data_IF_239685085664
#
_entry.id   IF_239685085664
#
_cell.length_a   1.000
_cell.length_b   1.000
_cell.length_c   1.000
_cell.angle_alpha   90.00
_cell.angle_beta   90.00
_cell.angle_gamma   90.00
#
_symmetry.space_group_name_H-M   'P 1'
#
loop_
_entity.id
_entity.type
_entity.pdbx_description
1 polymer ?
#
# COMPACT_ATOMS: atom_id res chain seq x y z
N UNK A 1 -11.31 -40.27 -31.42
CA UNK A 1 -12.05 -39.85 -31.10
C UNK A 1 -12.94 -39.35 -29.68
N UNK A 2 -12.66 -40.01 -28.82
CA UNK A 2 -12.89 -39.63 -27.03
C UNK A 2 -11.76 -38.51 -26.70
N UNK A 3 -10.34 -39.07 -26.73
CA UNK A 3 -9.21 -38.03 -26.05
C UNK A 3 -9.13 -36.62 -26.93
N UNK A 4 -9.82 -36.23 -28.31
CA UNK A 4 -9.97 -35.32 -29.05
C UNK A 4 -11.26 -34.52 -28.07
N UNK A 5 -12.40 -34.91 -27.90
CA UNK A 5 -13.39 -34.71 -26.56
C UNK A 5 -12.90 -34.02 -25.76
N UNK A 6 -11.65 -34.64 -25.01
CA UNK A 6 -11.23 -34.17 -23.58
C UNK A 6 -10.63 -33.37 -23.52
N UNK A 7 -9.61 -33.15 -24.48
CA UNK A 7 -8.62 -32.23 -24.70
C UNK A 7 -9.69 -31.00 -24.91
N UNK A 8 -10.32 -31.01 -25.64
CA UNK A 8 -11.52 -29.64 -26.24
C UNK A 8 -12.26 -29.15 -25.08
N UNK A 9 -12.95 -30.01 -24.14
CA UNK A 9 -13.08 -29.60 -22.86
C UNK A 9 -12.13 -29.49 -21.36
N UNK A 10 -11.29 -29.54 -21.68
CA UNK A 10 -10.05 -29.40 -20.43
C UNK A 10 -9.42 -28.18 -21.99
N UNK A 11 -9.24 -28.08 -22.68
CA UNK A 11 -9.09 -26.44 -22.92
C UNK A 11 -10.52 -25.52 -22.51
N UNK A 12 -11.24 -25.51 -23.06
CA UNK A 12 -13.00 -24.68 -22.88
C UNK A 12 -12.85 -24.51 -21.35
N UNK A 13 -12.55 -25.77 -19.92
CA UNK A 13 -12.47 -25.08 -19.39
C UNK A 13 -11.30 -24.41 -18.38
N UNK A 14 -10.45 -24.75 -19.04
CA UNK A 14 -9.03 -23.75 -19.06
C UNK A 14 -9.22 -22.03 -19.60
N UNK A 15 -9.71 -22.05 -20.33
CA UNK A 15 -10.45 -20.80 -20.99
C UNK A 15 -10.94 -20.20 -20.00
N UNK A 16 -11.96 -20.99 -19.29
CA UNK A 16 -13.05 -20.46 -18.85
C UNK A 16 -12.81 -20.05 -17.73
N UNK A 17 -11.69 -20.12 -16.57
CA UNK A 17 -11.26 -20.05 -15.50
C UNK A 17 -10.09 -18.72 -15.95
N UNK A 18 -9.69 -18.67 -16.67
CA UNK A 18 -8.59 -17.50 -17.55
C UNK A 18 -9.55 -16.44 -17.63
N UNK A 19 -10.71 -16.71 -18.40
CA UNK A 19 -11.81 -15.33 -18.41
C UNK A 19 -12.09 -15.21 -17.04
N UNK A 20 -12.57 -15.85 -15.82
CA UNK A 20 -13.31 -15.61 -14.89
C UNK A 20 -11.93 -14.72 -13.91
N UNK A 21 -10.89 -15.13 -13.99
CA UNK A 21 -9.56 -14.86 -13.60
C UNK A 21 -9.84 -13.51 -14.06
N UNK A 22 -9.64 -12.80 -15.41
CA UNK A 22 -9.58 -11.92 -15.76
C UNK A 22 -10.85 -10.85 -15.91
N UNK A 23 -11.84 -11.36 -15.31
CA UNK A 23 -13.02 -10.59 -14.89
C UNK A 23 -13.03 -10.35 -13.53
N UNK A 24 -12.52 -11.38 -12.65
CA UNK A 24 -12.55 -11.30 -11.19
C UNK A 24 -11.38 -10.25 -10.82
N UNK A 25 -10.00 -9.92 -11.94
CA UNK A 25 -9.02 -9.12 -10.91
C UNK A 25 -8.98 -8.33 -10.00
N UNK A 26 -9.93 -7.38 -10.35
CA UNK A 26 -10.37 -6.47 -9.66
C UNK A 26 -10.59 -6.97 -7.79
N UNK A 27 -11.37 -7.39 -7.87
CA UNK A 27 -12.15 -8.05 -6.99
C UNK A 27 -11.14 -8.68 -5.76
N UNK A 28 -10.81 -9.77 -6.26
CA UNK A 28 -8.92 -10.48 -5.97
C UNK A 28 -7.67 -9.79 -5.84
N UNK A 29 -7.80 -8.24 -6.67
CA UNK A 29 -6.73 -7.51 -6.00
C UNK A 29 -7.11 -6.44 -4.78
N UNK A 30 -8.38 -6.09 -4.78
CA UNK A 30 -8.90 -4.99 -4.04
C UNK A 30 -10.53 -5.78 -3.35
N UNK A 31 -10.24 -6.50 -2.33
CA UNK A 31 -11.33 -7.19 -1.81
C UNK A 31 -11.85 -6.21 -0.99
N UNK A 32 -12.66 -4.95 -1.10
CA UNK A 32 -12.91 -4.00 -0.27
C UNK A 32 -14.08 -4.66 0.62
N UNK A 33 -14.74 -5.37 0.10
CA UNK A 33 -15.80 -6.40 0.98
C UNK A 33 -14.91 -6.84 2.55
N UNK A 34 -13.60 -7.21 2.54
CA UNK A 34 -12.68 -7.80 3.46
C UNK A 34 -12.29 -7.11 4.44
N UNK A 35 -12.36 -5.85 4.30
CA UNK A 35 -12.04 -4.53 4.62
C UNK A 35 -12.76 -4.37 6.06
N UNK A 36 -13.70 -4.48 6.12
CA UNK A 36 -14.61 -4.38 7.40
C UNK A 36 -15.41 -3.17 7.54
N UNK A 37 -15.86 -2.44 8.70
CA UNK A 37 -16.17 -1.28 9.34
C UNK A 37 -15.41 -0.29 10.23
N UNK A 38 -13.93 -0.93 10.12
CA UNK A 38 -13.25 -0.22 10.78
C UNK A 38 -13.70 0.04 11.96
N UNK A 39 -12.22 0.21 13.16
CA UNK A 39 -12.45 0.57 15.06
C UNK A 39 -13.23 1.92 15.30
N UNK A 40 -13.79 1.90 16.25
CA UNK A 40 -14.15 3.31 16.46
C UNK A 40 -12.74 4.35 16.84
N UNK A 41 -12.67 5.67 16.26
CA UNK A 41 -11.98 6.38 16.25
C UNK A 41 -12.30 7.27 17.98
N UNK A 42 -10.35 8.12 17.55
CA UNK A 42 -10.67 8.84 19.05
C UNK A 42 -11.64 10.39 18.30
N UNK A 43 -12.03 11.15 19.43
CA UNK A 43 -13.36 11.94 19.12
C UNK A 43 -12.19 13.07 17.97
N UNK A 44 -10.91 13.44 18.35
CA UNK A 44 -10.29 14.31 17.53
C UNK A 44 -9.98 13.88 16.01
N UNK A 45 -10.29 12.78 15.54
CA UNK A 45 -10.20 12.22 14.03
C UNK A 45 -10.97 13.39 13.83
N UNK A 46 -10.91 13.62 12.17
CA UNK A 46 -11.50 14.31 11.36
C UNK A 46 -11.30 13.52 9.52
N UNK A 47 -12.31 13.64 8.72
CA UNK A 47 -12.60 13.11 7.81
C UNK A 47 -12.58 14.10 6.79
N UNK A 48 -11.00 14.21 6.32
CA UNK A 48 -10.93 14.90 4.68
C UNK A 48 -12.09 14.22 3.92
N UNK A 49 -12.87 14.76 2.84
CA UNK A 49 -13.16 14.61 1.54
C UNK A 49 -12.38 15.22 0.27
N UNK A 50 -12.24 14.52 -0.56
CA UNK A 50 -11.24 14.97 -1.54
C UNK A 50 -12.21 14.94 -2.90
N UNK A 51 -13.13 16.00 -3.25
CA UNK A 51 -14.20 15.91 -4.26
C UNK A 51 -13.41 16.77 -5.64
N UNK A 52 -12.76 16.11 -6.30
CA UNK A 52 -12.03 16.58 -7.58
C UNK A 52 -12.30 16.08 -8.76
N UNK A 53 -13.58 16.37 -9.58
CA UNK A 53 -14.39 15.73 -10.84
C UNK A 53 -14.53 14.05 -10.91
N UNK A 54 -14.28 13.46 -9.99
CA UNK A 54 -14.37 12.06 -9.87
C UNK A 54 -15.54 11.71 -8.61
N UNK A 55 -15.17 10.17 -7.82
CA UNK A 55 -16.38 9.98 -6.89
C UNK A 55 -15.06 10.80 -5.65
N UNK A 56 -15.82 10.76 -4.66
CA UNK A 56 -15.45 11.16 -3.30
C UNK A 56 -15.01 10.41 -2.79
N UNK A 57 -13.53 10.60 -2.47
CA UNK A 57 -12.23 9.60 -1.42
C UNK A 57 -12.44 10.67 -0.63
N UNK A 58 -11.81 9.75 0.74
CA UNK A 58 -11.47 9.92 2.05
C UNK A 58 -10.49 9.70 2.85
N UNK A 59 -9.70 10.87 3.04
CA UNK A 59 -9.29 10.34 4.35
C UNK A 59 -9.40 10.24 5.59
N UNK A 60 -8.61 9.14 6.56
CA UNK A 60 -9.05 9.97 7.61
C UNK A 60 -8.09 10.55 8.72
N UNK A 61 -8.05 11.35 9.21
CA UNK A 61 -6.94 12.31 9.70
C UNK A 61 -6.85 12.00 11.26
N UNK A 62 -5.95 11.93 12.09
CA UNK A 62 -5.66 11.84 13.90
C UNK A 62 -4.51 12.92 13.89
N UNK A 63 -4.95 14.26 14.61
CA UNK A 63 -3.97 15.08 14.89
C UNK A 63 -2.83 14.19 16.13
N UNK A 64 -1.40 14.89 16.64
CA UNK A 64 -1.01 14.40 17.49
C UNK A 64 -1.37 14.75 18.49
N UNK A 65 -1.43 13.07 19.34
CA UNK A 65 -1.91 13.01 20.79
C UNK A 65 -0.97 13.39 21.94
N UNK A 66 0.24 13.36 22.12
CA UNK A 66 1.48 13.77 22.71
C UNK A 66 2.38 14.79 22.39
N UNK A 67 2.06 16.15 22.80
CA UNK A 67 3.15 16.79 22.81
C UNK A 67 4.09 16.69 21.02
N UNK A 68 3.01 17.27 20.22
CA UNK A 68 3.00 17.69 18.81
C UNK A 68 4.51 18.38 18.81
N UNK A 69 5.46 17.90 18.39
CA UNK A 69 6.58 18.39 17.90
C UNK A 69 6.33 19.71 16.94
N UNK A 70 6.40 21.03 16.60
CA UNK A 70 5.80 21.76 15.83
C UNK A 70 6.46 21.60 14.43
N UNK A 71 7.37 20.76 14.08
CA UNK A 71 8.31 20.62 12.62
C UNK A 71 8.08 18.54 12.49
N UNK A 72 7.17 18.15 13.21
CA UNK A 72 6.63 16.42 13.02
C UNK A 72 6.34 16.64 11.84
N UNK A 73 6.56 15.40 10.99
CA UNK A 73 6.57 15.50 9.57
C UNK A 73 4.94 14.58 9.90
N UNK A 74 3.90 14.95 8.79
CA UNK A 74 2.65 13.95 8.77
C UNK A 74 3.21 12.81 8.25
N UNK A 75 2.67 11.61 8.95
CA UNK A 75 2.47 10.50 8.33
C UNK A 75 1.41 9.94 6.73
N UNK A 76 1.76 10.12 6.12
CA UNK A 76 0.33 9.72 5.08
C UNK A 76 0.58 8.12 4.89
N UNK A 77 -0.30 7.55 5.02
CA UNK A 77 -0.26 6.24 4.56
C UNK A 77 -1.60 5.33 3.87
N UNK A 78 -1.10 4.47 3.12
CA UNK A 78 -1.84 3.59 2.27
C UNK A 78 -1.47 2.21 2.77
N UNK A 79 -2.45 1.56 3.17
CA UNK A 79 -2.61 0.16 4.10
C UNK A 79 -2.59 -0.82 2.87
N UNK A 80 -3.00 -1.94 3.56
CA UNK A 80 -2.78 -3.55 2.48
C UNK A 80 -4.08 -3.09 1.91
N UNK A 81 -4.34 -4.00 1.07
CA UNK A 81 -5.45 -4.40 0.22
C UNK A 81 -6.65 -4.73 0.41
N UNK A 82 -6.40 -5.30 1.79
CA UNK A 82 -7.91 -5.45 2.83
C UNK A 82 -7.95 -5.31 3.64
N UNK A 83 -7.57 -4.02 3.88
CA UNK A 83 -7.43 -3.37 5.43
C UNK A 83 -8.61 -2.03 5.35
N UNK A 84 -8.61 -1.57 6.43
CA UNK A 84 -10.04 -0.33 6.70
C UNK A 84 -8.81 0.56 7.00
N UNK A 85 -8.81 1.76 6.57
CA UNK A 85 -7.70 3.07 6.40
C UNK A 85 -8.20 3.65 7.88
N UNK A 86 -9.15 3.64 8.95
CA UNK A 86 -9.22 3.84 10.40
C UNK A 86 -8.70 2.98 10.91
N UNK A 87 -8.21 1.92 11.07
CA UNK A 87 -7.45 0.79 11.69
C UNK A 87 -5.74 0.66 11.03
N UNK A 88 -5.96 1.58 9.92
CA UNK A 88 -4.12 1.74 9.51
C UNK A 88 -3.84 3.24 10.46
N UNK A 89 -4.94 4.08 10.32
CA UNK A 89 -4.29 5.50 11.01
C UNK A 89 -4.17 5.26 12.41
N UNK A 90 -5.24 4.23 12.94
CA UNK A 90 -5.21 4.02 14.79
C UNK A 90 -3.66 3.52 14.83
N UNK A 91 -3.59 2.31 14.04
CA UNK A 91 -2.16 1.01 14.20
C UNK A 91 -1.03 2.68 14.24
N UNK A 92 -0.40 3.55 13.38
CA UNK A 92 0.14 4.47 13.35
C UNK A 92 0.13 5.44 14.36
N UNK A 93 -1.19 6.01 14.54
CA UNK A 93 -1.14 6.94 15.65
C UNK A 93 -0.84 6.59 17.10
N UNK A 94 -0.94 5.12 17.60
CA UNK A 94 -0.48 4.53 18.96
C UNK A 94 0.93 4.47 18.33
N UNK A 95 1.58 4.01 17.45
CA UNK A 95 2.94 4.08 17.84
C UNK A 95 3.38 5.13 17.28
N UNK A 96 2.65 6.35 16.80
CA UNK A 96 3.63 7.51 16.84
C UNK A 96 2.58 8.84 17.28
N UNK A 97 2.25 8.79 18.47
CA UNK A 97 1.39 9.42 19.51
C UNK A 97 1.77 11.05 19.00
N UNK A 98 3.25 11.20 18.88
CA UNK A 98 3.75 12.71 18.83
C UNK A 98 3.61 13.49 17.17
N UNK A 99 3.46 12.40 16.06
CA UNK A 99 2.88 12.77 14.33
C UNK A 99 1.37 12.81 14.25
N UNK A 100 0.62 13.71 13.72
CA UNK A 100 -0.06 13.64 12.39
C UNK A 100 -0.12 12.45 11.73
N UNK A 101 -1.22 11.65 11.80
CA UNK A 101 -1.28 10.71 11.12
C UNK A 101 -2.79 10.80 9.63
N UNK A 102 -2.36 10.36 8.73
CA UNK A 102 -3.66 10.28 7.68
C UNK A 102 -3.50 9.00 7.23
N UNK A 103 -4.47 8.46 6.51
CA UNK A 103 -4.64 6.75 5.57
C UNK A 103 -6.27 7.29 4.56
N UNK A 104 -5.45 7.20 3.95
CA UNK A 104 -6.27 6.77 2.80
C UNK A 104 -7.46 5.67 2.87
N UNK A 105 -8.73 6.50 2.41
CA UNK A 105 -9.71 4.76 1.90
C UNK A 105 -9.52 5.21 0.77
N UNK A 106 -8.90 3.92 0.17
CA UNK A 106 -9.27 3.21 -1.43
C UNK A 106 -10.65 3.31 -1.80
N UNK A 107 -10.75 3.61 -3.30
CA UNK A 107 -12.43 3.50 -4.25
C UNK A 107 -12.81 2.60 -3.59
N UNK A 108 -13.90 2.38 -3.09
CA UNK A 108 -15.21 1.35 -3.08
C UNK A 108 -14.84 1.03 -1.30
N UNK A 109 -13.79 1.54 -0.35
CA UNK A 109 -13.80 0.85 0.97
C UNK A 109 -14.34 1.87 1.37
N UNK A 110 -15.20 1.80 1.81
CA UNK A 110 -16.25 2.72 3.04
C UNK A 110 -15.30 3.65 3.72
N UNK A 111 -15.20 4.82 3.73
CA UNK A 111 -16.19 5.70 3.59
C UNK A 111 -16.16 6.31 2.13
N UNK A 112 -15.01 6.09 1.27
CA UNK A 112 -14.45 6.10 -0.26
C UNK A 112 -15.50 5.63 -1.04
N UNK A 113 -16.23 6.42 -2.35
CA UNK A 113 -16.66 5.93 -2.98
C UNK A 113 -15.78 5.51 -4.56
N UNK A 114 -17.13 4.81 -5.18
CA UNK A 114 -16.14 4.37 -6.54
C UNK A 114 -15.60 3.13 -6.72
N UNK A 115 -14.90 2.75 -7.67
CA UNK A 115 -14.29 1.03 -8.05
C UNK A 115 -12.74 1.60 -7.50
N UNK A 116 -12.49 0.16 -7.09
CA UNK A 116 -10.87 0.52 -6.64
C UNK A 116 -10.30 0.10 -7.97
N UNK A 117 -8.97 0.78 -8.41
CA UNK A 117 -8.02 -0.28 -9.13
C UNK A 117 -6.71 0.51 -8.76
N UNK A 118 -5.70 -0.23 -9.74
CA UNK A 118 -4.41 0.26 -9.62
C UNK A 118 -4.17 2.16 -9.57
N UNK A 119 -4.58 2.18 -10.71
CA UNK A 119 -4.81 3.93 -11.58
C UNK A 119 -5.19 4.69 -10.53
N UNK A 120 -6.13 4.00 -10.02
CA UNK A 120 -6.89 5.41 -9.03
C UNK A 120 -6.33 5.05 -7.30
N UNK A 121 -5.51 4.09 -7.20
CA UNK A 121 -4.99 4.28 -5.97
C UNK A 121 -3.74 4.92 -6.39
N UNK A 122 -3.47 5.43 -6.98
CA UNK A 122 -1.75 5.94 -7.42
C UNK A 122 -2.47 7.10 -7.63
N UNK A 123 -3.21 7.74 -8.58
CA UNK A 123 -3.82 9.02 -8.68
C UNK A 123 -4.38 9.22 -7.40
N UNK A 124 -5.37 8.98 -6.46
CA UNK A 124 -5.71 9.46 -5.11
C UNK A 124 -4.86 9.53 -4.53
N UNK A 125 -3.85 8.79 -4.61
CA UNK A 125 -2.84 8.94 -3.26
C UNK A 125 -1.93 10.60 -3.44
N UNK A 126 -1.76 11.39 -4.56
CA UNK A 126 -1.53 12.47 -5.38
C UNK A 126 -2.33 13.46 -4.20
N UNK A 127 -3.72 13.02 -4.49
CA UNK A 127 -4.88 13.69 -3.92
C UNK A 127 -5.05 13.92 -2.66
N UNK A 128 -4.34 12.80 -1.92
CA UNK A 128 -4.39 13.08 -0.59
C UNK A 128 -2.97 13.75 -0.18
N UNK A 129 -2.24 13.78 -0.79
CA UNK A 129 -0.67 14.85 -0.36
C UNK A 129 -1.52 16.09 -0.35
N UNK A 130 -1.83 16.52 -1.72
CA UNK A 130 -2.56 17.94 -2.32
C UNK A 130 -3.56 18.46 -1.19
N UNK A 131 -4.55 17.48 -0.59
CA UNK A 131 -5.66 18.03 0.50
C UNK A 131 -4.60 18.27 2.11
N UNK A 132 -3.70 17.76 1.93
CA UNK A 132 -3.05 17.64 3.33
C UNK A 132 -2.49 18.60 3.46
N UNK A 133 -1.48 19.38 2.27
CA UNK A 133 -0.95 20.55 2.20
C UNK A 133 -1.62 21.84 1.54
N UNK A 134 -3.22 21.74 1.12
CA UNK A 134 -3.17 22.96 0.48
C UNK A 134 -3.77 24.30 1.64
N UNK A 135 -4.11 23.81 2.57
CA UNK A 135 -4.08 25.09 3.80
C UNK A 135 -3.00 25.00 4.44
N UNK A 136 -1.78 24.62 4.35
CA UNK A 136 -0.10 25.00 4.85
C UNK A 136 0.98 23.73 4.10
N UNK A 137 2.00 24.18 4.53
CA UNK A 137 3.01 23.33 4.26
C UNK A 137 3.01 22.16 5.08
N UNK A 138 3.33 21.30 4.65
CA UNK A 138 3.75 19.89 5.66
C UNK A 138 4.26 19.03 4.97
N UNK A 139 5.33 18.67 6.02
CA UNK A 139 6.47 17.36 5.41
C UNK A 139 5.95 16.41 5.46
N UNK A 140 5.70 15.68 4.52
CA UNK A 140 4.95 14.46 4.37
C UNK A 140 6.22 13.20 4.38
N UNK A 141 5.82 12.17 4.95
CA UNK A 141 6.42 11.01 4.85
C UNK A 141 5.32 9.78 4.32
N UNK A 142 5.63 9.25 3.22
CA UNK A 142 4.61 8.34 2.65
C UNK A 142 4.93 6.40 3.69
N UNK A 143 3.77 6.37 4.24
CA UNK A 143 3.85 4.68 4.50
C UNK A 143 3.07 4.05 4.03
N UNK A 144 3.62 2.87 3.01
CA UNK A 144 3.09 2.46 2.17
C UNK A 144 2.82 0.70 2.53
N UNK A 145 1.82 0.06 3.19
CA UNK A 145 1.79 -1.23 3.73
C UNK A 145 1.35 -2.03 2.54
N UNK A 146 2.28 -3.48 1.87
CA UNK A 146 2.07 -3.97 0.87
C UNK A 146 1.63 -3.89 -0.07
N UNK A 147 0.64 -3.44 -1.13
CA UNK A 147 -0.43 -2.81 -1.70
C UNK A 147 0.06 -1.31 -2.08
N UNK A 148 -0.06 -0.86 -0.69
CA UNK A 148 0.24 0.38 -0.49
C UNK A 148 1.41 0.85 -0.76
N UNK A 149 2.48 0.10 -0.81
CA UNK A 149 4.19 0.91 -1.07
C UNK A 149 3.70 1.81 -2.75
N UNK A 150 3.09 0.79 -3.36
CA UNK A 150 3.35 1.18 -4.90
C UNK A 150 2.37 2.75 -4.61
N UNK A 151 1.50 2.54 -3.84
CA UNK A 151 0.92 4.22 -3.91
C UNK A 151 1.90 5.37 -3.22
N UNK A 152 2.60 4.66 -2.26
CA UNK A 152 3.89 5.30 -1.74
C UNK A 152 5.19 6.25 -2.30
N UNK A 153 5.46 4.90 -3.27
CA UNK A 153 6.19 5.22 -4.16
C UNK A 153 6.12 6.23 -5.49
N UNK A 154 4.40 6.32 -6.19
CA UNK A 154 4.53 6.80 -6.73
C UNK A 154 3.82 8.41 -6.72
N UNK A 155 3.26 8.15 -5.09
CA UNK A 155 3.15 9.67 -4.60
C UNK A 155 4.39 10.22 -4.71
N UNK A 156 5.38 9.25 -4.68
CA UNK A 156 6.67 10.38 -4.47
C UNK A 156 7.79 10.25 -5.90
N UNK A 157 7.36 10.32 -6.55
CA UNK A 157 7.99 10.43 -8.19
C UNK A 157 6.72 11.95 -8.69
N UNK A 158 6.04 12.22 -8.14
CA UNK A 158 5.38 13.39 -8.19
C UNK A 158 4.81 14.32 -7.43
N UNK A 159 5.53 14.21 -6.48
CA UNK A 159 5.18 14.83 -4.87
C UNK A 159 6.71 15.01 -4.33
N UNK A 160 6.82 16.32 -3.56
CA UNK A 160 8.08 16.63 -2.77
C UNK A 160 7.58 15.96 -1.25
N UNK A 161 7.73 14.56 -1.15
CA UNK A 161 7.66 13.66 0.31
C UNK A 161 9.22 13.85 1.05
N UNK A 162 9.55 14.05 2.21
CA UNK A 162 10.21 14.26 3.30
C UNK A 162 11.41 12.46 3.15
N UNK A 163 10.58 11.76 2.72
CA UNK A 163 10.95 9.97 2.65
C UNK A 163 9.67 9.11 2.50
N UNK A 164 10.10 7.86 2.60
CA UNK A 164 9.02 6.91 2.20
C UNK A 164 9.25 5.63 3.15
N UNK A 165 8.25 5.03 3.69
CA UNK A 165 8.47 3.71 3.96
C UNK A 165 7.65 2.35 4.20
N UNK A 166 8.28 1.79 3.83
CA UNK A 166 7.55 0.45 2.35
C UNK A 166 7.87 -0.60 3.31
N UNK A 167 6.70 -1.13 3.98
CA UNK A 167 6.21 -2.74 4.67
C UNK A 167 5.58 -3.92 4.11
N UNK A 168 6.65 -4.32 3.95
CA UNK A 168 6.30 -6.03 2.52
C UNK A 168 5.95 -5.84 1.45
N UNK A 169 6.91 -4.54 1.08
CA UNK A 169 6.68 -4.23 -0.96
C UNK A 169 6.77 -5.39 -1.84
N UNK A 170 6.54 -5.01 -2.62
CA UNK A 170 6.95 -6.14 -4.21
C UNK A 170 7.90 -5.25 -5.01
N UNK A 171 8.78 -5.97 -6.06
CA UNK A 171 8.59 -4.90 -6.68
C UNK A 171 7.66 -4.76 -8.58
N UNK A 172 6.95 -6.14 -8.77
CA UNK A 172 5.82 -5.12 -9.61
C UNK A 172 4.78 -6.02 -9.05
N UNK A 173 3.48 -5.74 -9.58
CA UNK A 173 2.25 -6.81 -9.10
C UNK A 173 2.15 -7.65 -10.13
N UNK A 174 3.01 -7.29 -11.51
CA UNK A 174 2.68 -8.44 -12.35
C UNK A 174 3.75 -9.58 -12.23
N UNK A 175 4.73 -9.67 -11.76
CA UNK A 175 5.61 -10.20 -11.66
C UNK A 175 5.40 -10.97 -9.85
N UNK A 176 4.87 -10.43 -9.19
CA UNK A 176 4.15 -10.77 -8.16
C UNK A 176 2.98 -12.15 -8.33
N UNK A 177 2.21 -11.34 -8.95
CA UNK A 177 1.00 -12.33 -9.51
C UNK A 177 1.63 -13.24 -10.77
N UNK A 178 2.53 -13.23 -11.15
CA UNK A 178 3.01 -14.10 -12.62
C UNK A 178 3.45 -15.20 -11.23
N UNK A 179 4.22 -14.89 -10.42
CA UNK A 179 5.04 -16.08 -9.51
C UNK A 179 4.00 -16.69 -8.55
N UNK A 180 2.89 -16.13 -8.32
CA UNK A 180 1.35 -16.64 -7.15
C UNK A 180 0.83 -17.29 -8.44
N UNK A 181 0.69 -17.51 -9.40
CA UNK A 181 -0.33 -18.26 -10.71
C UNK A 181 0.68 -18.50 -11.73
N UNK A 182 1.52 -19.03 -11.97
CA UNK A 182 2.42 -19.35 -12.79
C UNK A 182 1.41 -19.97 -14.02
N UNK A 183 0.06 -20.82 -13.18
CA UNK A 183 -0.23 -21.25 -14.88
C UNK A 183 -1.40 -20.47 -15.21
N UNK A 184 -1.16 -19.42 -14.84
CA UNK A 184 -2.37 -18.31 -15.55
C UNK A 184 -1.63 -17.00 -16.42
N UNK A 185 -1.85 -16.52 -17.63
CA UNK A 185 -0.98 -16.02 -18.58
C UNK A 185 -1.07 -14.31 -17.76
N UNK A 186 -0.56 -14.09 -16.36
CA UNK A 186 -0.69 -12.73 -15.97
C UNK A 186 -0.41 -11.65 -16.80
N UNK A 187 0.80 -11.69 -17.62
CA UNK A 187 1.67 -10.95 -18.08
C UNK A 187 0.76 -10.47 -19.43
N UNK A 188 0.01 -11.42 -19.82
CA UNK A 188 -0.88 -10.99 -20.75
C UNK A 188 -2.03 -10.58 -20.85
N UNK A 189 -3.01 -10.77 -19.48
CA UNK A 189 -4.14 -10.22 -19.24
C UNK A 189 -4.21 -9.60 -17.81
N UNK A 190 -2.94 -8.97 -16.79
CA UNK A 190 -3.26 -8.10 -15.89
C UNK A 190 -3.49 -6.48 -15.91
N UNK A 191 -4.23 -6.37 -16.01
CA UNK A 191 -4.76 -4.70 -16.12
C UNK A 191 -4.63 -4.03 -14.63
N UNK A 192 -4.10 -4.31 -13.63
CA UNK A 192 -3.75 -2.98 -12.61
C UNK A 192 -1.83 -3.72 -12.24
N UNK A 193 -1.20 -2.40 -12.88
CA UNK A 193 0.13 -2.02 -13.40
C UNK A 193 0.33 -1.36 -11.79
N UNK A 194 1.57 -2.07 -11.41
CA UNK A 194 2.28 -1.01 -10.56
C UNK A 194 4.11 -1.66 -10.26
N UNK A 195 4.54 -0.69 -10.38
CA UNK A 195 5.80 -1.01 -11.30
C UNK A 195 7.04 0.12 -9.32
N UNK A 196 6.77 -0.74 -8.44
CA UNK A 196 7.23 -0.15 -7.68
C UNK A 196 8.79 -0.01 -7.28
N UNK A 197 9.55 -1.28 -7.70
CA UNK A 197 10.96 -1.10 -8.27
C UNK A 197 11.27 -0.28 -8.97
N UNK A 198 11.19 -0.52 -10.57
CA UNK A 198 11.81 0.66 -11.28
C UNK A 198 11.44 2.10 -11.20
N UNK A 199 9.93 2.61 -10.49
CA UNK A 199 9.65 3.51 -10.35
C UNK A 199 10.20 4.46 -9.09
N UNK A 200 11.06 3.30 -8.10
CA UNK A 200 11.75 3.87 -7.14
C UNK A 200 13.45 3.99 -7.47
N UNK A 201 13.61 3.66 -8.50
CA UNK A 201 15.19 3.43 -8.89
C UNK A 201 14.97 4.86 -9.67
N UNK A 202 14.19 5.59 -10.20
CA UNK A 202 14.09 6.93 -10.85
C UNK A 202 13.93 7.47 -10.16
N UNK A 203 13.88 7.68 -8.79
CA UNK A 203 13.65 8.64 -7.59
C UNK A 203 15.21 8.89 -6.75
N UNK A 204 15.71 10.12 -6.05
CA UNK A 204 16.49 10.08 -5.13
C UNK A 204 15.44 10.78 -4.06
N UNK A 205 14.75 10.18 -3.46
CA UNK A 205 14.13 10.33 -2.13
C UNK A 205 14.24 8.81 -0.42
N UNK A 206 14.88 10.07 0.21
CA UNK A 206 15.18 8.47 1.67
C UNK A 206 13.97 8.04 1.94
N UNK A 207 14.65 6.67 1.99
CA UNK A 207 13.98 5.31 1.64
C UNK A 207 14.00 4.03 2.80
N UNK A 208 13.00 4.02 3.75
CA UNK A 208 13.28 2.65 4.34
C UNK A 208 12.63 1.81 3.81
N UNK A 209 12.66 0.42 4.01
CA UNK A 209 12.05 -1.24 3.99
C UNK A 209 12.19 -2.42 4.53
N UNK A 210 10.86 -2.36 5.41
CA UNK A 210 10.67 -3.69 6.78
C UNK A 210 10.08 -4.89 5.66
N UNK A 211 10.62 -5.65 5.63
CA UNK A 211 10.00 -6.88 5.11
C UNK A 211 10.03 -8.29 6.37
N UNK A 212 9.20 -9.18 5.75
CA UNK A 212 9.19 -10.50 6.80
C UNK A 212 9.74 -11.67 6.68
N UNK A 213 10.18 -12.29 7.03
CA UNK A 213 11.00 -13.35 6.41
C UNK A 213 10.59 -14.47 6.52
N UNK A 214 9.15 -14.54 6.60
CA UNK A 214 8.34 -15.67 6.49
C UNK A 214 7.28 -15.37 5.39
N UNK A 215 7.56 -13.98 4.91
CA UNK A 215 6.17 -14.24 3.70
C UNK A 215 5.93 -14.84 2.62
N UNK A 216 4.68 -15.68 2.65
CA UNK A 216 3.57 -16.47 1.84
C UNK A 216 2.99 -15.62 0.40
N UNK A 217 3.03 -13.90 0.89
CA UNK A 217 2.05 -13.17 0.05
C UNK A 217 3.03 -12.16 -0.79
N UNK A 218 4.00 -11.98 -0.12
CA UNK A 218 4.86 -11.07 -0.58
C UNK A 218 6.45 -11.68 -0.21
N UNK A 219 7.29 -12.75 -0.95
CA UNK A 219 8.33 -13.46 -0.97
C UNK A 219 9.49 -11.94 -0.49
N UNK A 220 10.15 -12.44 0.90
CA UNK A 220 11.16 -11.59 1.18
C UNK A 220 11.91 -10.92 0.05
N UNK A 221 12.26 -11.87 -1.12
CA UNK A 221 13.32 -11.43 -2.31
C UNK A 221 12.72 -10.34 -3.34
N UNK A 222 11.30 -10.04 -2.90
CA UNK A 222 10.67 -9.19 -3.35
C UNK A 222 10.84 -7.82 -3.36
N UNK A 223 10.94 -7.78 -0.91
CA UNK A 223 11.31 -6.67 -0.60
C UNK A 223 13.01 -6.22 -1.01
N UNK A 224 13.79 -7.54 -1.47
CA UNK A 224 15.48 -7.46 -1.31
C UNK A 224 15.40 -6.07 -2.95
N UNK A 225 14.65 -6.87 -3.87
CA UNK A 225 14.15 -6.06 -5.21
C UNK A 225 14.59 -4.44 -5.23
N UNK A 226 12.92 -4.49 -4.07
CA UNK A 226 12.56 -2.82 -3.84
C UNK A 226 13.96 -2.18 -3.40
N UNK A 227 14.28 -2.92 -1.90
CA UNK A 227 15.81 -2.30 -1.38
C UNK A 227 16.71 -1.90 -1.80
N UNK A 228 17.30 -3.14 -3.11
CA UNK A 228 18.52 -2.98 -4.09
C UNK A 228 18.03 -1.27 -5.24
N UNK A 229 16.68 -1.23 -5.52
CA UNK A 229 15.96 -0.22 -6.54
C UNK A 229 16.41 1.08 -5.77
N UNK A 230 16.43 1.55 -4.65
CA UNK A 230 16.27 2.36 -3.75
C UNK A 230 17.88 3.30 -3.74
N UNK A 231 17.93 4.44 -4.27
CA UNK A 231 19.34 4.97 -4.80
C UNK A 231 19.47 5.42 -3.27
N UNK A 232 19.23 5.83 -2.23
CA UNK A 232 18.63 6.78 -0.65
C UNK A 232 18.33 5.86 0.05
N UNK A 233 19.14 4.76 0.46
CA UNK A 233 18.10 3.89 1.38
C UNK A 233 19.01 4.39 2.46
N UNK A 234 17.79 4.18 3.59
CA UNK A 234 18.29 4.73 4.74
C UNK A 234 18.04 4.08 5.65
N UNK A 235 17.22 2.84 5.63
CA UNK A 235 16.90 1.88 6.26
C UNK A 235 16.62 0.86 5.95
N UNK A 236 17.01 -0.56 5.90
CA UNK A 236 16.41 -1.53 5.91
C UNK A 236 16.63 -2.96 7.42
N UNK A 237 14.94 -3.65 7.37
CA UNK A 237 14.70 -4.40 8.57
C UNK A 237 14.26 -6.24 7.69
N UNK A 238 14.48 -7.15 8.41
CA UNK A 238 13.65 -8.33 8.03
C UNK A 238 13.02 -8.36 9.36
N UNK A 239 11.98 -8.79 9.38
CA UNK A 239 11.30 -9.36 10.73
C UNK A 239 11.48 -10.67 10.83
N UNK A 240 12.21 -10.96 11.60
CA UNK A 240 12.13 -12.21 11.96
C UNK A 240 10.83 -12.89 12.46
N UNK A 241 10.73 -14.66 12.05
CA UNK A 241 9.59 -15.38 12.33
C UNK A 241 8.12 -14.26 12.68
N UNK A 242 8.09 -13.83 11.16
CA UNK A 242 6.85 -12.86 11.29
C UNK A 242 6.58 -13.45 9.49
N UNK A 243 5.20 -13.27 8.87
CA UNK A 243 4.55 -13.27 7.70
C UNK A 243 3.98 -11.98 7.22
N UNK A 244 3.30 -12.32 6.32
CA UNK A 244 2.99 -11.00 5.76
C UNK A 244 1.59 -9.97 6.13
N UNK A 245 0.82 -10.63 7.18
CA UNK A 245 -0.11 -10.35 7.97
C UNK A 245 -0.02 -10.07 9.61
N UNK A 246 1.15 -11.48 9.84
CA UNK A 246 1.17 -11.42 11.44
C UNK A 246 2.18 -10.31 12.03
N UNK A 247 3.14 -9.94 11.12
CA UNK A 247 4.19 -9.06 11.00
C UNK A 247 3.76 -7.84 12.23
N UNK A 248 2.33 -7.33 12.14
CA UNK A 248 2.02 -5.65 12.86
C UNK A 248 1.84 -6.33 14.47
N UNK A 249 2.13 -7.55 14.57
CA UNK A 249 1.77 -7.81 16.20
C UNK A 249 2.93 -7.99 16.98
N UNK A 250 4.02 -7.85 15.79
CA UNK A 250 5.21 -8.09 16.43
C UNK A 250 5.95 -6.98 17.09
N UNK A 251 6.76 -7.20 18.39
CA UNK A 251 7.52 -6.02 18.83
C UNK A 251 8.37 -4.87 17.82
N UNK A 252 8.85 -6.26 17.39
CA UNK A 252 10.39 -6.14 16.58
C UNK A 252 9.98 -4.75 15.85
N UNK A 253 8.36 -4.80 14.63
CA UNK A 253 7.84 -4.25 13.58
C UNK A 253 7.39 -2.89 14.00
N UNK A 254 7.00 -2.54 15.48
CA UNK A 254 7.01 -1.18 15.89
C UNK A 254 8.61 -0.69 16.43
N UNK A 255 9.61 -1.58 16.62
CA UNK A 255 10.67 -0.98 16.83
C UNK A 255 11.45 -0.75 15.40
N UNK A 256 11.72 -1.14 14.44
CA UNK A 256 11.46 -1.14 13.39
C UNK A 256 11.14 0.04 12.56
N UNK A 257 9.45 0.40 12.72
CA UNK A 257 9.08 1.12 11.47
C UNK A 257 9.39 2.36 12.29
N UNK A 258 9.72 3.20 13.98
CA UNK A 258 9.97 3.94 14.47
C UNK A 258 11.38 4.26 14.09
N UNK A 259 12.32 3.31 14.13
CA UNK A 259 13.50 3.64 13.51
C UNK A 259 13.49 3.72 11.50
N UNK A 260 12.80 3.30 11.35
CA UNK A 260 12.71 3.82 9.69
C UNK A 260 11.66 5.53 9.27
N UNK A 261 11.43 5.39 9.86
CA UNK A 261 10.35 6.81 10.27
C UNK A 261 11.78 7.95 10.55
N UNK A 262 12.27 7.71 11.61
CA UNK A 262 13.56 8.70 12.31
C UNK A 262 14.24 8.58 10.47
N UNK A 263 14.91 7.62 10.24
CA UNK A 263 15.93 7.50 9.65
C UNK A 263 15.43 7.84 8.11
N UNK A 264 14.19 8.55 7.94
CA UNK A 264 14.18 8.98 6.51
C UNK A 264 13.81 10.30 6.64
N UNK A 265 13.52 10.82 8.19
CA UNK A 265 13.27 12.53 7.87
C UNK A 265 14.47 13.07 8.63
N UNK A 266 15.52 12.50 8.66
CA UNK A 266 17.09 13.08 9.71
C UNK A 266 17.67 12.86 8.39
#
# INVERSE_FOLDING_TARGET
MWLVKLFIWLAVGYGAIVLGAYLLQTWLIFPSGLAGAGPALPPEAERLAIESGGPRVVLTRLPPSRGGAAEAPVLLTFAGNAWNADAAALMLHRIFPEHEVAALHYRGYGPSEGRPSAEALLHDAQRAYDRLTEDREARIVAIGLSIGSAAAVDLAADRSVAGIVLVTPFGSLEDLAARQYPWLPVRLLLRHRMETAATLSDLDVPTAVIAAARDAIVPAESSDRVRDAASDLRFFATIENAGHNDLYDRQAFVAALRQAVAAVTD
#
